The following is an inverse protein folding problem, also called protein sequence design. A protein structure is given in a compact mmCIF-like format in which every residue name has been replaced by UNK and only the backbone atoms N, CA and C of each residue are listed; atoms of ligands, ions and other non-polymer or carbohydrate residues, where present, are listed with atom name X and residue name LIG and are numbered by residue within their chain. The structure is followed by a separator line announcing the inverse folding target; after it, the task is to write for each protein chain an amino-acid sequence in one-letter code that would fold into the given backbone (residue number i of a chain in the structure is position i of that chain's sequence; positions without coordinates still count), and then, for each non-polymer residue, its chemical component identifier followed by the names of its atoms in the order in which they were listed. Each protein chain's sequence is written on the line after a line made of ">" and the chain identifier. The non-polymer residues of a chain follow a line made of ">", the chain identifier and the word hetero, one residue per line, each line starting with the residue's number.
data_IF_484341279082
#
_entry.id   IF_484341279082
#
_cell.length_a   1.000
_cell.length_b   1.000
_cell.length_c   1.000
_cell.angle_alpha   90.00
_cell.angle_beta   90.00
_cell.angle_gamma   90.00
#
_symmetry.space_group_name_H-M   'P 1'
#
loop_
_entity.id
_entity.type
_entity.pdbx_description
1 polymer ?
#
# COMPACT_ATOMS: atom_id res chain seq x y z
N UNK A 1 18.81 -7.19 11.56
CA UNK A 1 19.91 -6.29 10.90
C UNK A 1 19.57 -5.71 9.64
N UNK A 2 19.57 -4.08 9.28
CA UNK A 2 18.31 -3.39 8.55
C UNK A 2 18.46 -4.17 7.10
N UNK A 3 17.48 -3.51 6.73
CA UNK A 3 17.47 -4.11 4.79
C UNK A 3 18.27 -3.22 4.00
N UNK A 4 19.22 -2.90 4.15
CA UNK A 4 20.65 -2.49 3.09
C UNK A 4 20.14 -2.80 1.66
N UNK A 5 20.47 -1.88 0.78
CA UNK A 5 20.15 -2.49 -0.37
C UNK A 5 21.05 -3.26 -1.40
N UNK A 6 22.46 -3.34 -1.02
CA UNK A 6 22.85 -4.10 -1.57
C UNK A 6 23.26 -5.91 -1.52
N UNK A 7 22.06 -6.10 -0.70
CA UNK A 7 22.33 -7.88 -0.59
C UNK A 7 20.56 -8.50 -0.09
N UNK A 8 19.80 -7.29 0.06
CA UNK A 8 18.18 -7.76 0.72
C UNK A 8 17.19 -7.76 -0.62
N UNK A 9 17.20 -9.08 -0.71
CA UNK A 9 16.19 -9.93 -1.11
C UNK A 9 14.59 -9.45 -0.44
N UNK A 10 13.66 -8.96 -1.74
CA UNK A 10 12.54 -9.13 -1.56
C UNK A 10 11.50 -9.47 -1.89
N UNK A 11 10.16 -9.93 -1.26
CA UNK A 11 8.94 -10.72 -2.07
C UNK A 11 8.07 -9.76 -2.18
N UNK A 12 7.57 -9.96 -3.51
CA UNK A 12 6.43 -8.84 -3.55
C UNK A 12 5.29 -9.88 -4.71
N UNK A 13 4.26 -9.62 -3.66
CA UNK A 13 2.76 -10.22 -4.29
C UNK A 13 1.99 -8.98 -4.55
N UNK A 14 1.26 -9.42 -5.71
CA UNK A 14 0.53 -7.95 -6.17
C UNK A 14 0.87 -7.32 -7.60
N UNK A 15 1.20 -7.42 -8.38
CA UNK A 15 2.01 -6.18 -8.93
C UNK A 15 0.68 -5.54 -9.72
N UNK A 16 -0.71 -5.11 -9.58
CA UNK A 16 -1.86 -3.90 -10.20
C UNK A 16 -1.39 -2.67 -10.05
N UNK A 17 -2.11 -1.95 -10.25
CA UNK A 17 -2.27 -1.20 -10.37
C UNK A 17 -1.08 0.17 -9.50
N UNK A 18 -1.10 -0.44 -8.23
CA UNK A 18 -0.29 -0.06 -7.04
C UNK A 18 0.84 -0.18 -7.04
N UNK A 19 0.87 -1.89 -6.76
CA UNK A 19 2.03 -2.80 -6.54
C UNK A 19 3.18 -2.73 -7.62
N UNK A 20 2.82 -2.76 -9.27
CA UNK A 20 3.65 -2.79 -10.34
C UNK A 20 4.75 -1.63 -10.16
N UNK A 21 4.35 -0.26 -10.32
CA UNK A 21 4.91 0.84 -9.82
C UNK A 21 5.63 1.02 -8.36
N UNK A 22 5.40 0.78 -7.28
CA UNK A 22 6.19 0.25 -6.21
C UNK A 22 7.66 -0.73 -6.23
N UNK A 23 6.78 -1.75 -7.01
CA UNK A 23 7.92 -2.77 -6.91
C UNK A 23 9.35 -2.19 -8.13
N UNK A 24 8.82 -1.34 -8.97
CA UNK A 24 10.06 -0.55 -9.72
C UNK A 24 10.27 0.10 -9.16
N UNK A 25 9.86 1.29 -7.98
CA UNK A 25 11.00 1.84 -7.30
C UNK A 25 11.63 1.21 -5.99
N UNK A 26 11.48 0.22 -5.73
CA UNK A 26 12.35 -0.50 -5.16
C UNK A 26 13.51 -1.53 -5.84
N UNK A 27 13.49 -1.83 -6.83
CA UNK A 27 14.04 -2.01 -7.94
C UNK A 27 15.31 -0.42 -8.48
N UNK A 28 14.58 0.36 -8.46
CA UNK A 28 15.42 1.61 -8.68
C UNK A 28 16.10 1.69 -7.42
N UNK A 29 16.00 1.67 -5.93
CA UNK A 29 16.94 1.75 -4.79
C UNK A 29 17.62 0.59 -4.81
N UNK A 30 17.66 -0.25 -5.65
CA UNK A 30 18.39 -1.14 -5.76
C UNK A 30 18.36 -2.75 -5.15
N UNK A 31 17.12 -2.88 -4.56
CA UNK A 31 16.86 -4.07 -4.16
C UNK A 31 16.39 -5.13 -5.22
N UNK A 32 16.40 -6.17 -4.81
CA UNK A 32 16.21 -7.49 -5.80
C UNK A 32 14.93 -8.29 -5.17
N UNK A 33 13.97 -8.31 -6.11
CA UNK A 33 12.72 -8.50 -6.40
C UNK A 33 12.62 -10.09 -6.47
N UNK A 34 11.80 -11.22 -6.17
CA UNK A 34 11.05 -11.78 -6.54
C UNK A 34 9.57 -11.31 -6.28
N UNK A 35 8.69 -11.47 -7.24
CA UNK A 35 7.16 -11.00 -7.80
C UNK A 35 6.40 -12.20 -8.16
N UNK A 36 5.37 -12.44 -7.85
CA UNK A 36 4.16 -12.68 -7.76
C UNK A 36 2.99 -12.13 -8.24
N UNK A 37 2.24 -12.60 -8.93
CA UNK A 37 0.85 -12.16 -9.58
C UNK A 37 -0.30 -12.92 -9.71
N UNK A 38 -1.35 -12.99 -9.41
CA UNK A 38 -2.28 -14.44 -9.63
C UNK A 38 -2.48 -14.43 -11.09
N UNK A 39 -2.64 -13.66 -11.90
CA UNK A 39 -2.80 -13.84 -13.56
C UNK A 39 -2.07 -12.66 -14.24
N UNK A 40 -1.36 -13.36 -15.61
CA UNK A 40 -0.70 -12.73 -16.37
C UNK A 40 -1.15 -11.46 -16.86
N UNK A 41 -0.44 -9.95 -16.89
CA UNK A 41 -0.55 -8.84 -17.49
C UNK A 41 0.62 -8.29 -17.74
N UNK A 42 0.02 -6.98 -18.49
CA UNK A 42 1.29 -6.13 -19.46
C UNK A 42 1.92 -5.70 -17.69
N UNK A 43 1.86 -5.45 -17.05
CA UNK A 43 2.25 -4.29 -15.91
C UNK A 43 3.17 -5.68 -14.99
N UNK A 44 3.16 -6.90 -15.02
CA UNK A 44 3.97 -7.67 -14.53
C UNK A 44 5.15 -8.31 -15.49
N UNK A 45 4.97 -7.74 -16.66
CA UNK A 45 6.00 -8.07 -17.82
C UNK A 45 6.90 -7.16 -18.09
N UNK A 46 6.43 -5.67 -17.50
CA UNK A 46 7.46 -4.47 -17.15
C UNK A 46 7.99 -4.61 -15.83
N UNK A 47 7.69 -4.85 -14.96
CA UNK A 47 8.44 -5.41 -13.63
C UNK A 47 9.63 -6.50 -13.98
N UNK A 48 8.82 -7.78 -14.22
CA UNK A 48 10.38 -8.81 -14.87
C UNK A 48 11.63 -8.10 -16.03
N UNK A 49 11.01 -7.69 -17.09
CA UNK A 49 11.74 -6.89 -18.15
C UNK A 49 12.69 -5.90 -16.93
N UNK A 50 11.94 -5.43 -16.38
CA UNK A 50 13.37 -4.45 -15.40
C UNK A 50 14.21 -5.09 -14.59
N UNK A 51 13.91 -6.20 -14.42
CA UNK A 51 14.92 -7.63 -13.96
C UNK A 51 14.48 -8.29 -12.77
N UNK A 52 13.33 -8.65 -12.25
CA UNK A 52 12.45 -8.61 -11.30
C UNK A 52 12.55 -10.36 -11.37
N UNK A 53 12.48 -11.27 -10.50
CA UNK A 53 12.34 -12.65 -10.91
C UNK A 53 10.89 -12.93 -10.36
N UNK A 54 10.55 -13.86 -11.62
CA UNK A 54 9.27 -13.75 -11.62
C UNK A 54 8.75 -15.28 -11.46
N UNK A 55 8.12 -15.30 -10.01
CA UNK A 55 7.84 -16.78 -9.25
C UNK A 55 6.39 -17.37 -9.22
N UNK A 56 6.54 -18.74 -9.27
CA UNK A 56 4.77 -19.25 -9.25
C UNK A 56 4.22 -19.27 -8.41
N UNK A 57 4.13 -18.98 -7.42
CA UNK A 57 3.32 -18.81 -5.99
C UNK A 57 3.76 -18.20 -4.95
N UNK A 58 2.63 -17.22 -4.42
CA UNK A 58 3.46 -16.37 -3.02
C UNK A 58 4.49 -17.44 -2.29
N UNK A 59 4.29 -18.47 -1.83
CA UNK A 59 5.16 -19.06 -0.94
C UNK A 59 6.67 -18.93 -1.59
N UNK A 60 7.00 -19.10 -2.83
CA UNK A 60 8.39 -18.84 -3.62
C UNK A 60 8.45 -17.51 -3.70
N UNK A 61 8.09 -16.59 -3.75
CA UNK A 61 7.81 -15.14 -3.38
C UNK A 61 8.34 -14.69 -1.95
N UNK A 62 7.78 -15.41 -0.82
CA UNK A 62 8.39 -15.13 0.55
C UNK A 62 9.97 -15.95 0.49
N UNK A 63 10.24 -17.49 -0.01
CA UNK A 63 11.29 -18.34 0.10
C UNK A 63 12.56 -17.13 0.06
N UNK A 64 13.28 -17.64 0.94
CA UNK A 64 14.72 -16.51 0.81
C UNK A 64 14.73 -15.14 0.45
N UNK A 65 13.52 -14.70 1.19
CA UNK A 65 13.29 -12.97 1.44
C UNK A 65 13.44 -12.59 2.83
N UNK A 66 13.89 -11.51 2.85
CA UNK A 66 13.94 -10.96 4.34
C UNK A 66 12.58 -10.02 4.48
N UNK A 67 12.59 -9.47 3.54
CA UNK A 67 11.02 -8.97 3.62
C UNK A 67 9.49 -9.33 2.60
N UNK A 68 8.79 -9.74 2.69
CA UNK A 68 7.94 -9.78 1.78
C UNK A 68 6.84 -8.66 1.96
N UNK A 69 6.34 -8.25 0.62
CA UNK A 69 5.58 -7.09 0.77
C UNK A 69 4.13 -8.03 0.05
N UNK A 70 2.66 -7.35 0.30
CA UNK A 70 1.46 -7.64 -0.64
C UNK A 70 1.04 -6.16 -0.50
N UNK A 71 0.21 -6.51 -2.12
CA UNK A 71 -0.74 -5.42 -2.43
C UNK A 71 -1.44 -5.71 -3.38
N UNK A 72 -2.32 -6.49 -2.98
CA UNK A 72 -3.62 -6.70 -3.33
C UNK A 72 -4.78 -6.14 -3.19
N UNK A 73 -6.16 -6.67 -3.98
CA UNK A 73 -7.58 -6.16 -3.78
C UNK A 73 -7.99 -5.66 -2.51
N UNK A 74 -8.24 -6.86 -2.06
CA UNK A 74 -8.98 -6.75 -0.65
C UNK A 74 -8.57 -7.91 0.67
N UNK A 75 -9.28 -7.85 1.54
CA UNK A 75 -9.23 -8.69 2.65
C UNK A 75 -9.04 -10.19 2.49
N UNK A 76 -9.94 -11.15 2.01
CA UNK A 76 -9.55 -11.98 1.25
C UNK A 76 -8.50 -12.67 0.88
N UNK A 77 -8.30 -11.73 -0.26
CA UNK A 77 -6.88 -11.87 -1.60
C UNK A 77 -5.98 -11.75 -0.34
N UNK A 78 -5.64 -10.52 0.82
CA UNK A 78 -4.70 -10.81 1.49
C UNK A 78 -4.37 -12.00 2.02
N UNK A 79 -5.40 -12.55 3.25
CA UNK A 79 -5.74 -13.75 3.73
C UNK A 79 -5.27 -14.83 2.83
N UNK A 80 -5.80 -14.94 1.42
CA UNK A 80 -5.31 -16.19 0.44
C UNK A 80 -4.05 -16.56 0.26
N UNK A 81 -3.07 -15.04 0.03
CA UNK A 81 -1.99 -14.98 -0.22
C UNK A 81 -0.77 -15.19 0.95
N UNK A 82 -1.29 -14.91 1.94
CA UNK A 82 -0.25 -14.77 3.31
C UNK A 82 -0.87 -16.31 3.90
N UNK A 83 -2.24 -16.20 4.53
CA UNK A 83 -2.12 -18.06 5.08
C UNK A 83 -2.43 -19.28 4.39
N UNK A 84 -2.71 -18.63 2.56
CA UNK A 84 -4.04 -20.56 1.97
C UNK A 84 -2.87 -20.98 2.15
N UNK A 85 -2.47 -22.57 0.94
CA UNK A 85 -2.11 -23.53 1.30
C UNK A 85 -0.72 -23.09 0.24
N UNK A 86 -0.42 -22.31 -0.82
CA UNK A 86 0.42 -21.62 -1.08
C UNK A 86 0.98 -20.10 -0.91
N UNK A 87 0.24 -20.15 0.29
CA UNK A 87 0.47 -19.02 0.42
C UNK A 87 1.94 -18.54 1.50
N UNK A 88 2.64 -16.91 1.56
CA UNK A 88 4.21 -16.73 2.13
C UNK A 88 3.76 -17.05 3.18
N UNK A 89 2.66 -17.46 4.29
CA UNK A 89 3.48 -18.45 5.93
C UNK A 89 4.30 -19.63 5.13
N UNK A 90 4.04 -20.05 4.54
CA UNK A 90 4.83 -21.58 3.77
C UNK A 90 6.12 -21.04 3.28
N UNK A 91 6.46 -19.95 2.94
CA UNK A 91 8.17 -19.54 2.42
C UNK A 91 8.59 -18.76 3.48
N UNK A 92 8.18 -17.87 3.99
CA UNK A 92 8.84 -17.00 5.02
C UNK A 92 9.85 -17.93 6.19
N UNK A 93 10.39 -17.01 6.38
CA UNK A 93 12.29 -17.53 7.83
C UNK A 93 11.16 -17.10 8.91
N UNK A 94 11.83 -17.92 10.09
CA UNK A 94 11.59 -16.92 11.46
C UNK A 94 12.92 -15.92 11.29
N UNK A 95 12.34 -14.45 11.70
CA UNK A 95 13.27 -13.41 11.60
C UNK A 95 12.75 -12.42 10.47
N UNK A 96 12.04 -13.12 9.44
CA UNK A 96 11.63 -12.07 8.43
C UNK A 96 10.58 -11.19 8.71
N UNK A 97 10.34 -10.30 7.87
CA UNK A 97 8.99 -9.46 8.07
C UNK A 97 8.07 -9.26 6.75
N UNK A 98 6.44 -9.32 7.02
CA UNK A 98 5.68 -9.28 5.78
C UNK A 98 5.05 -7.79 6.05
N UNK A 99 4.92 -7.28 5.04
CA UNK A 99 4.50 -5.87 5.47
C UNK A 99 3.35 -6.11 4.34
N UNK A 100 1.96 -5.86 4.70
CA UNK A 100 0.90 -5.96 4.17
C UNK A 100 0.51 -4.35 3.49
N UNK A 101 0.80 -3.88 2.23
CA UNK A 101 0.38 -2.83 2.00
C UNK A 101 -0.95 -2.50 1.13
N UNK A 102 -1.68 -3.41 1.30
CA UNK A 102 -3.15 -3.49 0.89
C UNK A 102 -4.10 -2.74 1.87
N UNK A 103 -5.36 -2.35 1.42
CA UNK A 103 -6.73 -1.65 2.59
C UNK A 103 -7.09 -3.43 2.84
N UNK A 104 -7.34 -3.44 4.30
CA UNK A 104 -8.28 -4.58 4.50
C UNK A 104 -8.49 -4.19 5.88
N UNK A 105 -9.34 -5.89 5.96
CA UNK A 105 -10.11 -5.40 7.50
C UNK A 105 -9.19 -5.41 8.29
N UNK A 106 -9.00 -4.27 9.87
CA UNK A 106 -7.77 -4.48 10.56
C UNK A 106 -8.19 -5.72 11.85
N UNK A 107 -9.24 -6.20 11.94
CA UNK A 107 -9.15 -7.52 12.50
C UNK A 107 -9.01 -8.85 11.98
N UNK A 108 -8.67 -8.79 10.51
CA UNK A 108 -8.10 -9.66 9.97
C UNK A 108 -6.61 -9.42 10.34
N UNK A 109 -6.21 -8.74 9.52
CA UNK A 109 -4.48 -8.17 10.01
C UNK A 109 -3.91 -8.48 11.22
N UNK A 110 -4.80 -8.21 12.51
CA UNK A 110 -4.37 -8.95 13.67
C UNK A 110 -3.79 -10.08 13.86
N UNK A 111 -5.47 -10.92 12.82
CA UNK A 111 -4.89 -12.68 12.67
C UNK A 111 -4.16 -12.82 12.24
N UNK A 112 -3.81 -12.10 10.75
CA UNK A 112 -2.40 -12.80 10.29
C UNK A 112 -0.94 -12.63 11.16
N UNK A 113 -1.07 -11.51 11.62
CA UNK A 113 -0.14 -10.74 12.45
C UNK A 113 -0.21 -11.63 13.84
N UNK A 114 -0.98 -12.44 14.28
CA UNK A 114 -1.04 -13.31 15.37
C UNK A 114 -0.11 -14.83 15.03
N UNK A 115 -0.46 -15.54 13.30
CA UNK A 115 -0.49 -17.07 12.79
C UNK A 115 0.73 -16.32 12.27
N UNK A 116 1.54 -15.07 11.79
CA UNK A 116 3.04 -15.13 11.19
C UNK A 116 3.43 -14.69 12.51
N UNK A 117 3.71 -14.46 13.68
CA UNK A 117 4.21 -14.33 15.34
C UNK A 117 4.25 -15.94 15.70
N UNK A 118 3.19 -16.51 15.13
CA UNK A 118 3.78 -18.60 15.86
C UNK A 118 5.19 -18.68 14.78
N UNK A 119 4.94 -18.42 13.84
CA UNK A 119 6.08 -19.01 13.02
C UNK A 119 7.86 -17.80 12.85
N UNK A 120 7.52 -17.06 14.40
CA UNK A 120 8.21 -15.83 14.72
C UNK A 120 8.44 -15.25 13.49
N UNK A 121 7.51 -14.60 12.74
CA UNK A 121 8.03 -14.46 11.86
C UNK A 121 6.86 -12.03 11.89
N UNK A 122 7.78 -11.57 11.75
CA UNK A 122 7.09 -9.96 11.89
C UNK A 122 6.18 -9.61 10.82
N UNK A 123 5.42 -8.88 11.46
CA UNK A 123 4.13 -7.58 10.57
C UNK A 123 4.01 -6.81 10.23
N UNK A 124 3.87 -6.04 9.90
CA UNK A 124 4.01 -4.72 9.51
C UNK A 124 2.47 -4.34 8.64
N UNK A 125 1.26 -3.83 9.00
CA UNK A 125 -0.05 -3.42 8.31
C UNK A 125 0.23 -1.78 7.94
N UNK A 126 0.32 -1.64 6.77
CA UNK A 126 1.23 -0.24 5.86
C UNK A 126 0.50 -0.02 4.82
N UNK A 127 -1.02 -0.11 4.82
CA UNK A 127 -1.54 0.61 3.97
C UNK A 127 -1.20 2.33 3.28
N UNK A 128 -1.65 2.23 1.82
CA UNK A 128 -1.33 3.63 1.15
C UNK A 128 -1.85 4.50 1.31
N UNK A 129 -1.67 5.54 0.52
CA UNK A 129 -2.20 6.93 0.02
C UNK A 129 -1.40 8.00 -0.69
N UNK A 130 -2.18 7.94 -1.98
CA UNK A 130 -1.54 8.90 -2.94
C UNK A 130 -2.13 8.23 -4.43
N UNK A 131 -2.87 7.50 -4.80
CA UNK A 131 -2.92 7.02 -5.99
C UNK A 131 -2.10 6.16 -6.64
N UNK A 132 -2.29 6.15 -8.42
CA UNK A 132 -0.88 5.27 -8.66
C UNK A 132 -0.12 6.29 -9.28
N UNK A 133 -0.25 7.55 -9.37
CA UNK A 133 0.66 8.82 -9.47
C UNK A 133 1.41 9.09 -8.29
N UNK A 134 1.10 8.95 -6.74
CA UNK A 134 1.98 8.63 -5.58
C UNK A 134 2.90 7.62 -5.94
N UNK A 135 2.26 6.18 -6.08
CA UNK A 135 2.86 4.77 -6.55
C UNK A 135 4.16 4.88 -7.10
N UNK A 136 4.05 5.75 -8.39
CA UNK A 136 4.89 6.13 -9.55
C UNK A 136 5.77 6.99 -8.89
N UNK A 137 5.96 7.48 -8.40
CA UNK A 137 6.20 8.82 -8.19
C UNK A 137 7.43 8.33 -6.60
N UNK A 138 7.17 7.67 -6.24
CA UNK A 138 7.90 7.03 -4.80
C UNK A 138 7.20 7.77 -3.09
N UNK A 139 6.32 8.98 -3.99
CA UNK A 139 5.64 9.72 -2.96
C UNK A 139 4.05 9.10 -2.32
N UNK A 140 4.12 8.22 -2.18
CA UNK A 140 2.65 7.85 -0.96
C UNK A 140 3.08 7.74 0.03
N UNK A 141 1.87 7.97 0.71
CA UNK A 141 1.59 7.95 1.98
C UNK A 141 1.46 6.41 3.07
N UNK A 142 2.24 6.25 4.23
CA UNK A 142 2.31 4.69 4.25
C UNK A 142 2.22 5.40 5.66
N UNK A 143 0.79 5.11 5.98
CA UNK A 143 0.31 4.34 7.53
C UNK A 143 0.13 3.18 7.92
N UNK A 144 1.46 3.41 8.91
CA UNK A 144 2.47 1.56 9.70
C UNK A 144 1.64 1.46 10.65
N UNK A 145 1.00 0.28 11.01
CA UNK A 145 0.90 -0.76 12.45
C UNK A 145 2.10 -1.57 12.36
N UNK A 146 2.28 -2.10 13.68
CA UNK A 146 3.37 -2.73 14.15
C UNK A 146 3.89 -2.53 15.25
N UNK A 147 5.26 -3.44 15.21
CA UNK A 147 6.31 -3.02 16.38
C UNK A 147 7.24 -2.02 15.78
N UNK A 148 7.89 -1.26 16.92
CA UNK A 148 8.80 0.09 16.99
C UNK A 148 10.06 -0.64 15.86
N UNK A 149 10.58 -1.62 16.09
CA UNK A 149 12.14 -2.11 16.38
C UNK A 149 11.43 -2.60 14.54
N UNK A 150 10.64 -3.54 14.20
CA UNK A 150 10.66 -3.66 13.33
C UNK A 150 10.15 -2.56 12.04
N UNK A 151 9.81 -1.30 12.94
CA UNK A 151 9.13 -0.68 11.44
C UNK A 151 10.62 0.08 11.23
N UNK A 152 11.77 0.18 12.11
CA UNK A 152 12.71 0.97 12.17
C UNK A 152 13.80 0.24 11.26
N UNK A 153 13.91 -1.18 11.10
CA UNK A 153 14.62 -1.82 10.11
C UNK A 153 13.78 -1.77 8.91
N UNK A 154 12.31 -1.72 8.59
CA UNK A 154 12.18 -1.69 7.59
C UNK A 154 11.82 -0.39 7.00
N UNK A 155 12.07 0.68 7.71
CA UNK A 155 11.91 1.86 7.10
C UNK A 155 13.07 2.42 5.60
N UNK A 156 14.03 1.80 5.43
CA UNK A 156 14.39 1.81 4.71
C UNK A 156 13.87 1.79 3.02
N UNK A 157 13.16 0.51 3.22
CA UNK A 157 12.23 -0.36 2.11
C UNK A 157 10.99 0.49 2.09
N UNK A 158 10.42 1.34 3.28
CA UNK A 158 9.21 2.04 2.82
C UNK A 158 9.76 3.55 2.10
N UNK A 159 10.91 3.84 2.80
CA UNK A 159 11.17 5.60 1.74
C UNK A 159 11.51 5.06 0.60
N UNK A 160 11.57 3.64 0.18
CA UNK A 160 11.54 3.57 -1.15
C UNK A 160 10.35 3.63 -2.21
N UNK A 161 9.19 4.04 -1.51
CA UNK A 161 7.99 3.85 -2.16
C UNK A 161 7.14 4.95 -1.43
N UNK A 162 7.49 5.52 -0.54
CA UNK A 162 6.73 6.42 0.26
C UNK A 162 7.54 7.69 0.59
N UNK A 163 6.83 8.81 0.87
CA UNK A 163 7.18 10.22 1.58
C UNK A 163 7.02 10.56 3.12
N UNK A 164 5.93 10.15 3.43
CA UNK A 164 5.15 10.72 4.58
C UNK A 164 5.09 8.97 5.09
N UNK A 165 5.68 9.09 5.84
CA UNK A 165 5.90 7.29 7.17
C UNK A 165 5.85 7.50 8.06
N UNK A 166 4.55 7.04 8.47
CA UNK A 166 3.90 7.22 10.12
C UNK A 166 3.80 5.78 10.73
N UNK A 167 4.35 5.17 12.26
CA UNK A 167 3.90 4.08 12.72
C UNK A 167 2.69 5.10 13.78
N UNK A 168 1.99 4.53 13.54
CA UNK A 168 0.69 4.66 14.26
C UNK A 168 0.56 3.83 15.59
N UNK A 169 0.78 3.13 15.84
CA UNK A 169 0.88 1.87 16.77
C UNK A 169 0.90 0.30 16.30
N UNK A 170 0.65 -0.80 17.27
CA UNK A 170 0.76 -1.74 16.32
C UNK A 170 -0.52 -2.51 15.57
N UNK A 171 -0.27 -4.01 15.46
CA UNK A 171 -1.18 -4.15 14.04
C UNK A 171 -2.04 -4.08 14.45
N UNK A 172 -2.59 -3.69 13.10
CA UNK A 172 -4.27 -2.65 12.69
C UNK A 172 -4.58 -1.93 12.81
N UNK A 173 -3.31 -0.92 13.43
CA UNK A 173 -3.44 0.61 13.84
C UNK A 173 -3.33 1.60 12.46
N UNK A 174 -2.66 0.93 11.34
CA UNK A 174 -1.99 1.21 9.73
C UNK A 174 -3.44 1.67 9.40
N UNK A 175 -4.01 0.28 9.16
CA UNK A 175 -5.85 -0.24 8.50
C UNK A 175 -6.74 0.74 8.91
N UNK A 176 -6.45 0.92 10.67
CA UNK A 176 -7.91 1.69 11.35
C UNK A 176 -7.37 2.93 10.86
N UNK A 177 -6.06 3.39 10.58
CA UNK A 177 -5.96 5.16 10.70
C UNK A 177 -6.25 5.48 8.79
N UNK A 178 -6.04 4.52 8.45
CA UNK A 178 -6.33 4.02 6.33
C UNK A 178 -7.88 4.59 6.56
N UNK A 179 -8.77 3.65 7.18
CA UNK A 179 -10.13 3.29 7.35
C UNK A 179 -10.58 5.17 7.58
N UNK A 180 -9.93 5.45 8.72
CA UNK A 180 -10.09 7.32 8.56
C UNK A 180 -10.31 8.29 8.10
N UNK A 181 -9.27 7.97 7.34
CA UNK A 181 -8.43 8.76 5.95
C UNK A 181 -9.60 8.60 5.17
N UNK A 182 -10.05 7.22 4.79
CA UNK A 182 -11.10 7.16 3.74
C UNK A 182 -12.64 7.39 4.18
N UNK A 183 -12.83 7.57 5.67
CA UNK A 183 -14.19 8.62 5.87
C UNK A 183 -13.68 9.80 5.18
N UNK A 184 -12.98 10.67 5.83
CA UNK A 184 -12.65 11.43 5.58
C UNK A 184 -12.93 12.16 4.02
N UNK A 185 -12.32 11.49 3.39
CA UNK A 185 -12.15 11.39 1.91
C UNK A 185 -13.56 11.44 1.23
N UNK A 186 -14.36 10.04 1.50
CA UNK A 186 -15.77 9.87 1.00
C UNK A 186 -16.52 11.21 1.22
N UNK A 187 -16.38 11.51 2.51
CA UNK A 187 -17.41 12.83 3.24
C UNK A 187 -17.27 13.88 2.40
N UNK A 188 -16.05 14.18 2.07
CA UNK A 188 -15.45 15.50 1.76
C UNK A 188 -15.47 15.27 0.01
N UNK A 189 -15.72 14.26 -0.90
CA UNK A 189 -16.37 14.28 -1.99
C UNK A 189 -17.31 14.17 -2.39
N UNK A 190 -18.10 13.82 -0.83
CA UNK A 190 -19.80 14.04 -1.23
C UNK A 190 -20.23 15.49 -1.27
N UNK A 191 -19.81 15.93 0.23
CA UNK A 191 -19.82 17.43 0.34
C UNK A 191 -19.14 18.30 -1.22
N UNK A 192 -18.51 18.10 -1.61
CA UNK A 192 -17.70 18.99 -2.85
C UNK A 192 -19.18 18.38 -4.16
N UNK A 193 -19.58 16.96 -4.25
CA UNK A 193 -20.84 16.99 -5.27
C UNK A 193 -21.52 17.68 -5.05
N UNK A 194 -22.12 17.32 -3.86
CA UNK A 194 -23.45 18.81 -3.80
C UNK A 194 -23.47 19.98 -3.37
N UNK A 195 -22.33 20.46 -3.26
CA UNK A 195 -21.84 21.91 -3.49
C UNK A 195 -22.18 22.09 -4.83
N UNK A 196 -21.31 21.54 -5.49
CA UNK A 196 -21.67 21.66 -7.17
C UNK A 196 -22.44 21.66 -8.11
N UNK A 197 -23.03 20.31 -7.49
CA UNK A 197 -24.46 20.21 -8.02
C UNK A 197 -25.65 20.82 -7.71
N UNK A 198 -25.47 21.72 -6.76
CA UNK A 198 -26.66 23.10 -5.66
C UNK A 198 -26.24 24.11 -6.34
N UNK A 199 -24.69 24.60 -7.01
CA UNK A 199 -24.06 25.33 -8.11
C UNK A 199 -24.81 25.58 -9.36
N UNK A 200 -24.85 24.05 -9.92
CA UNK A 200 -25.59 23.92 -11.41
C UNK A 200 -26.90 23.97 -11.38
N UNK A 201 -27.68 23.47 -10.20
CA UNK A 201 -28.86 23.33 -10.24
C UNK A 201 -29.55 25.12 -10.10
N UNK A 202 -28.72 25.71 -9.69
CA UNK A 202 -29.40 27.22 -9.54
C UNK A 202 -28.69 27.89 -10.64
N UNK A 203 -28.37 27.51 -11.87
CA UNK A 203 -28.23 28.10 -13.05
C UNK A 203 -26.55 28.76 -12.69
N UNK A 204 -25.93 29.07 -12.33
CA UNK A 204 -25.02 29.45 -11.88
C UNK A 204 -23.24 28.77 -12.76
N UNK A 205 -22.93 29.41 -13.10
CA UNK A 205 -21.41 29.28 -13.51
C UNK A 205 -20.75 28.28 -12.83
N UNK A 206 -20.53 26.80 -12.37
CA UNK A 206 -19.75 26.27 -11.64
C UNK A 206 -18.22 26.28 -11.28
N UNK A 207 -18.10 26.98 -12.90
CA UNK A 207 -16.24 26.94 -12.53
C UNK A 207 -15.93 28.11 -11.63
N UNK A 208 -16.77 29.63 -11.89
CA UNK A 208 -16.67 30.28 -10.77
C UNK A 208 -16.64 30.27 -9.17
N UNK A 209 -17.82 29.46 -9.24
CA UNK A 209 -18.41 28.93 -7.70
C UNK A 209 -17.24 27.98 -6.99
N UNK A 210 -16.47 27.43 -7.66
CA UNK A 210 -15.37 26.25 -7.72
C UNK A 210 -14.26 26.99 -7.28
N UNK A 211 -13.89 28.20 -8.46
CA UNK A 211 -12.71 29.12 -7.79
C UNK A 211 -12.89 29.83 -6.69
N UNK A 212 -14.12 30.35 -6.24
CA UNK A 212 -14.66 31.08 -4.95
C UNK A 212 -14.67 30.22 -3.98
N UNK A 213 -14.98 28.55 -3.97
CA UNK A 213 -15.20 28.26 -2.53
C UNK A 213 -13.84 27.74 -2.45
N UNK A 214 -12.88 27.22 -2.78
CA UNK A 214 -11.73 26.42 -3.01
C UNK A 214 -10.87 27.11 -2.25
N UNK A 215 -10.32 28.36 -1.92
CA UNK A 215 -9.70 29.59 -1.31
C UNK A 215 -10.21 29.60 0.03
N UNK A 216 -11.61 29.45 0.10
CA UNK A 216 -11.90 29.80 1.75
C UNK A 216 -12.26 28.71 2.79
N UNK A 217 -12.75 29.08 3.74
CA UNK A 217 -13.28 27.92 5.18
C UNK A 217 -13.45 26.27 4.31
N UNK A 218 -14.40 26.71 3.14
CA UNK A 218 -14.37 25.00 2.32
C UNK A 218 -13.41 24.04 1.62
N UNK A 219 -11.95 24.98 1.52
CA UNK A 219 -11.32 24.46 1.01
C UNK A 219 -10.67 23.42 0.97
N UNK A 220 -10.82 22.25 -0.17
CA UNK A 220 -10.20 20.95 0.43
C UNK A 220 -9.12 20.52 -0.90
N UNK A 221 -8.39 19.10 -0.67
CA UNK A 221 -8.11 18.49 -1.56
C UNK A 221 -8.92 18.29 -2.87
N UNK A 222 -10.14 17.94 -2.25
CA UNK A 222 -11.41 17.62 -3.13
C UNK A 222 -11.86 18.19 -4.37
N UNK A 223 -11.84 19.60 -3.45
CA UNK A 223 -12.59 20.41 -4.40
C UNK A 223 -11.82 21.01 -5.39
N UNK A 224 -10.48 20.90 -5.09
CA UNK A 224 -9.12 21.38 -5.87
C UNK A 224 -8.58 20.78 -6.91
N UNK A 225 -8.49 19.27 -6.70
CA UNK A 225 -8.06 18.21 -7.83
C UNK A 225 -8.99 17.10 -8.13
N UNK A 226 -10.24 17.58 -7.67
CA UNK A 226 -11.39 16.42 -8.54
C UNK A 226 -12.90 17.17 -8.49
N UNK A 227 -13.30 18.47 -7.99
CA UNK A 227 -13.87 19.56 -8.45
C UNK A 227 -14.10 20.05 -9.88
N UNK A 228 -12.99 19.96 -10.84
CA UNK A 228 -12.81 20.54 -12.22
C UNK A 228 -13.27 19.00 -12.91
N UNK A 229 -13.22 17.93 -12.87
CA UNK A 229 -13.24 16.79 -13.21
C UNK A 229 -14.78 16.52 -13.29
#
# INVERSE_FOLDING_TARGET
>A
MPATPDSAKIGFIGLGIMGAPMALNLMNAGYSLKVYNRTDRPRVQEVVDAGAERVASPQDAASGCGVVITMVTDTPDVEAVILGDDGAINGVAAGSTVIDMSTISPRLTREVAAALKEKGVNMLDAPVSGGDVGAKQGTLSIMVGGDREVFDECLPVLEAMGKNITLIGGNGAGQTTKLCNQIAVSVANLAMAEALMLAAAADMDVQKVLDAISGVAAGSWQLTNLGPR
#
